data_IF_042744857327
#
_entry.id   IF_042744857327
#
_cell.length_a   1.000
_cell.length_b   1.000
_cell.length_c   1.000
_cell.angle_alpha   90.00
_cell.angle_beta   90.00
_cell.angle_gamma   90.00
#
_symmetry.space_group_name_H-M   'P 1'
#
loop_
_entity.id
_entity.type
_entity.pdbx_description
1 polymer ?
#
# COMPACT_ATOMS: atom_id res chain seq x y z
N UNK A 1 -3.35 12.15 -17.15
CA UNK A 1 -4.18 13.79 -16.13
C UNK A 1 -2.92 13.84 -14.87
N UNK A 2 -3.37 13.25 -13.69
CA UNK A 2 -3.24 13.78 -12.56
C UNK A 2 -1.55 13.43 -12.38
N UNK A 3 -1.29 12.14 -12.99
CA UNK A 3 0.40 12.35 -12.97
C UNK A 3 1.18 13.17 -13.86
N UNK A 4 0.48 14.05 -14.83
CA UNK A 4 1.07 14.93 -15.63
C UNK A 4 1.05 16.04 -14.67
N UNK A 5 -0.17 16.59 -14.21
CA UNK A 5 -0.10 17.66 -13.17
C UNK A 5 0.71 17.52 -11.89
N UNK A 6 0.55 16.60 -11.09
CA UNK A 6 1.18 17.05 -10.16
C UNK A 6 2.70 16.38 -10.15
N UNK A 7 3.67 15.61 -11.46
CA UNK A 7 4.66 15.85 -12.09
C UNK A 7 4.74 16.92 -12.19
N UNK A 8 3.86 18.03 -13.09
CA UNK A 8 4.60 19.16 -14.00
C UNK A 8 4.73 20.17 -12.25
N UNK A 9 4.05 19.91 -11.58
CA UNK A 9 3.84 20.98 -10.66
C UNK A 9 5.04 20.42 -9.83
N UNK A 10 5.25 19.72 -8.83
CA UNK A 10 6.71 19.28 -8.73
C UNK A 10 8.03 19.31 -9.09
N UNK A 11 7.87 19.32 -10.73
CA UNK A 11 8.99 19.90 -11.29
C UNK A 11 8.53 21.27 -11.43
N UNK A 12 8.39 22.21 -11.24
CA UNK A 12 8.40 23.42 -10.95
C UNK A 12 8.67 24.01 -9.11
N UNK A 13 8.84 22.91 -8.44
CA UNK A 13 9.03 23.43 -7.40
C UNK A 13 10.08 22.58 -6.94
N UNK A 14 11.18 22.25 -7.16
CA UNK A 14 12.10 21.67 -7.27
C UNK A 14 12.98 20.98 -5.51
N UNK A 15 12.52 22.45 -4.75
CA UNK A 15 12.94 22.28 -3.21
C UNK A 15 11.55 21.37 -2.85
N UNK A 16 10.46 21.47 -3.01
CA UNK A 16 9.12 20.79 -2.52
C UNK A 16 9.79 19.38 -2.82
N UNK A 17 10.16 18.78 -4.15
CA UNK A 17 10.09 17.58 -4.54
C UNK A 17 10.78 16.59 -3.85
N UNK A 18 12.70 17.64 -3.25
CA UNK A 18 13.60 17.27 -2.30
C UNK A 18 12.88 16.98 -1.25
N UNK A 19 12.22 17.39 -0.69
CA UNK A 19 12.14 18.17 0.88
C UNK A 19 10.80 16.84 0.98
N UNK A 20 9.79 16.23 -0.32
CA UNK A 20 9.03 14.89 0.10
C UNK A 20 9.62 13.41 -0.04
N UNK A 21 10.98 13.55 -1.17
CA UNK A 21 11.82 12.38 -1.44
C UNK A 21 12.33 12.60 0.05
N UNK A 22 13.01 13.44 1.12
CA UNK A 22 13.90 13.05 2.38
C UNK A 22 12.94 12.61 2.99
N UNK A 23 11.89 13.38 3.33
CA UNK A 23 11.16 13.12 4.67
C UNK A 23 10.06 11.79 3.96
N UNK A 24 9.73 11.41 3.01
CA UNK A 24 9.19 9.76 2.09
C UNK A 24 10.46 8.68 2.96
N UNK A 25 11.70 9.34 2.35
CA UNK A 25 13.14 8.23 2.80
C UNK A 25 13.02 7.73 4.23
N UNK A 26 13.11 9.10 4.93
CA UNK A 26 12.85 8.93 6.51
C UNK A 26 11.89 8.26 6.88
N UNK A 27 10.47 8.20 6.80
CA UNK A 27 9.22 7.80 6.95
C UNK A 27 9.51 6.16 6.63
N UNK A 28 9.87 5.64 5.40
CA UNK A 28 10.15 4.45 5.26
C UNK A 28 11.10 3.42 5.98
N UNK A 29 12.34 4.32 6.39
CA UNK A 29 13.44 3.70 6.86
C UNK A 29 12.90 3.65 8.29
N UNK A 30 12.18 4.92 8.82
CA UNK A 30 11.62 4.82 9.94
C UNK A 30 10.57 3.23 10.14
N UNK A 31 9.49 2.73 8.99
CA UNK A 31 9.08 1.61 9.01
C UNK A 31 9.68 0.70 8.90
N UNK A 32 10.76 0.51 8.30
CA UNK A 32 11.37 -0.24 8.30
C UNK A 32 12.12 -0.81 9.56
N UNK A 33 13.07 -0.17 10.60
CA UNK A 33 13.10 -0.04 11.68
C UNK A 33 12.03 -0.96 12.47
N UNK A 34 10.85 0.08 12.39
CA UNK A 34 9.73 -0.51 13.04
C UNK A 34 9.45 -1.75 13.08
N UNK A 35 9.63 -2.13 11.64
CA UNK A 35 8.96 -3.84 11.08
C UNK A 35 10.50 -4.84 12.03
N UNK A 36 12.05 -4.42 11.38
CA UNK A 36 12.83 -5.14 12.31
C UNK A 36 12.36 -5.26 13.14
N UNK A 37 12.25 -4.29 13.96
CA UNK A 37 11.95 -4.65 15.60
C UNK A 37 10.65 -5.32 15.99
N UNK A 38 9.85 -5.21 15.51
CA UNK A 38 8.41 -5.85 15.99
C UNK A 38 9.19 -7.24 16.73
N UNK A 39 8.37 -7.55 17.51
CA UNK A 39 8.45 -8.63 18.47
C UNK A 39 8.03 -10.00 17.42
N UNK A 40 8.28 -11.44 18.08
CA UNK A 40 7.55 -12.24 17.75
C UNK A 40 6.12 -12.33 18.00
N UNK A 41 5.01 -12.15 16.96
CA UNK A 41 3.77 -11.65 16.83
C UNK A 41 3.15 -12.51 17.77
N UNK A 42 3.16 -12.64 19.04
CA UNK A 42 2.62 -13.59 19.88
C UNK A 42 2.78 -13.33 21.25
N UNK A 43 4.12 -12.64 21.53
CA UNK A 43 4.39 -12.46 22.79
C UNK A 43 3.40 -12.00 24.27
N UNK A 44 2.84 -10.43 23.02
CA UNK A 44 2.35 -9.47 24.11
C UNK A 44 1.12 -9.33 23.31
N UNK A 45 0.14 -10.10 23.70
CA UNK A 45 -1.33 -10.02 23.36
C UNK A 45 -1.83 -8.93 22.98
N UNK A 46 -1.49 -7.42 23.60
CA UNK A 46 -2.11 -6.40 22.89
C UNK A 46 -1.58 -5.49 21.51
N UNK A 47 -2.16 -5.98 21.01
CA UNK A 47 -2.20 -5.05 19.44
C UNK A 47 -3.19 -4.16 20.37
N UNK A 48 -3.30 -3.18 20.33
CA UNK A 48 -3.72 -1.90 21.18
C UNK A 48 -5.26 -1.06 19.52
N UNK A 49 -5.90 -2.09 18.80
CA UNK A 49 -6.35 -1.59 18.49
C UNK A 49 -8.03 -2.45 18.03
N UNK A 50 -9.33 -2.52 18.15
CA UNK A 50 -10.55 -3.16 17.48
C UNK A 50 -9.74 -3.15 15.63
N UNK A 51 -10.54 -4.53 15.81
CA UNK A 51 -10.32 -4.82 14.23
C UNK A 51 -11.85 -3.86 13.29
N UNK A 52 -11.13 -3.08 12.31
CA UNK A 52 -11.89 -2.22 11.50
C UNK A 52 -13.11 -3.24 10.81
N UNK A 53 -14.51 -2.48 11.23
CA UNK A 53 -15.52 -3.31 10.45
C UNK A 53 -15.46 -3.07 9.09
N UNK A 54 -16.14 -4.14 8.73
CA UNK A 54 -16.72 -3.75 6.74
C UNK A 54 -16.68 -1.98 6.15
N UNK A 55 -17.60 -1.54 7.04
CA UNK A 55 -17.95 0.41 6.96
C UNK A 55 -16.93 1.20 7.20
N UNK A 56 -16.46 0.94 8.10
CA UNK A 56 -15.18 1.38 8.89
C UNK A 56 -14.05 1.37 7.71
N UNK A 57 -13.61 0.18 7.33
CA UNK A 57 -12.69 -0.23 6.13
C UNK A 57 -12.99 0.18 4.78
N UNK A 58 -14.26 0.72 4.72
CA UNK A 58 -14.62 1.20 3.20
C UNK A 58 -14.24 2.47 3.39
N UNK A 59 -14.88 3.33 4.65
CA UNK A 59 -14.53 4.76 4.47
C UNK A 59 -13.30 5.20 4.68
N UNK A 60 -12.45 3.61 5.24
CA UNK A 60 -10.51 4.41 5.29
C UNK A 60 -10.61 4.48 3.50
N UNK A 61 -11.09 3.91 2.58
CA UNK A 61 -10.09 3.68 1.83
C UNK A 61 -10.35 5.12 0.87
N UNK A 62 -11.48 5.78 1.00
CA UNK A 62 -11.55 7.27 0.73
C UNK A 62 -10.40 8.22 1.26
N UNK A 63 -9.47 7.94 2.14
CA UNK A 63 -8.69 8.85 2.59
C UNK A 63 -6.94 8.44 1.99
N UNK A 64 -6.90 7.41 0.74
CA UNK A 64 -5.87 6.64 0.50
C UNK A 64 -5.67 7.27 -1.16
N UNK A 65 -4.94 8.37 -1.14
CA UNK A 65 -4.18 8.70 -2.41
C UNK A 65 -4.17 7.94 -3.39
N UNK A 66 -3.37 6.84 -3.13
CA UNK A 66 -3.31 5.40 -4.30
C UNK A 66 -4.69 4.90 -4.82
N UNK A 67 -5.73 5.25 -3.99
CA UNK A 67 -6.89 4.40 -4.81
C UNK A 67 -7.42 5.35 -5.89
N UNK A 68 -7.62 6.98 -5.30
CA UNK A 68 -7.72 7.94 -6.31
C UNK A 68 -7.22 8.42 -7.57
N UNK A 69 -5.93 7.55 -7.59
CA UNK A 69 -4.59 8.34 -8.39
C UNK A 69 -5.26 6.97 -9.63
N UNK A 70 -5.04 5.26 -9.25
CA UNK A 70 -5.46 4.67 -10.05
C UNK A 70 -6.90 4.60 -10.76
N UNK A 71 -7.74 4.93 -9.86
CA UNK A 71 -9.28 4.81 -10.03
C UNK A 71 -9.07 6.06 -11.36
N UNK A 72 -8.61 7.25 -11.18
CA UNK A 72 -8.62 8.18 -12.06
C UNK A 72 -7.70 7.91 -13.76
N UNK A 73 -6.70 7.09 -13.31
CA UNK A 73 -5.53 6.29 -14.87
C UNK A 73 -6.38 5.63 -15.16
N UNK A 74 -7.29 5.05 -14.61
CA UNK A 74 -8.59 3.28 -14.99
C UNK A 74 -9.06 4.58 -16.13
N UNK A 75 -9.82 5.39 -15.63
CA UNK A 75 -10.80 5.81 -16.42
C UNK A 75 -9.99 6.97 -17.56
N UNK A 76 -9.26 7.63 -17.12
CA UNK A 76 -8.43 8.31 -18.43
C UNK A 76 -7.77 7.48 -19.54
N UNK A 77 -7.48 6.13 -19.19
CA UNK A 77 -7.38 4.53 -20.17
C UNK A 77 -8.21 4.19 -21.04
N UNK A 78 -9.54 3.66 -20.75
CA UNK A 78 -10.44 2.94 -20.75
C UNK A 78 -12.23 2.89 -20.72
N UNK A 79 -12.09 4.52 -20.37
CA UNK A 79 -13.35 4.85 -20.87
C UNK A 79 -13.69 5.72 -22.17
N UNK A 80 -14.84 4.67 -22.58
CA UNK A 80 -15.61 5.20 -23.74
C UNK A 80 -16.10 6.55 -23.85
N UNK A 81 -15.95 7.86 -24.53
CA UNK A 81 -17.01 9.07 -24.51
C UNK A 81 -18.65 8.40 -24.81
N UNK A 82 -18.54 7.30 -25.63
CA UNK A 82 -20.24 7.75 -26.33
C UNK A 82 -21.00 6.18 -25.40
N UNK A 83 -20.38 5.62 -24.33
CA UNK A 83 -20.84 5.00 -23.14
C UNK A 83 -20.22 5.12 -22.04
N UNK A 84 -19.76 6.52 -21.40
CA UNK A 84 -19.31 6.91 -20.23
C UNK A 84 -20.03 5.69 -18.98
N UNK A 85 -21.27 5.95 -18.80
CA UNK A 85 -22.00 4.62 -18.07
C UNK A 85 -21.77 3.68 -18.12
N UNK A 86 -21.84 2.99 -18.83
CA UNK A 86 -21.15 1.50 -18.94
C UNK A 86 -19.79 1.15 -18.90
N UNK A 87 -18.94 2.14 -19.56
CA UNK A 87 -17.35 1.96 -18.92
C UNK A 87 -16.92 1.95 -17.68
N UNK A 88 -17.45 2.77 -16.90
CA UNK A 88 -17.68 3.27 -15.69
C UNK A 88 -18.19 1.65 -14.55
N UNK A 89 -19.30 1.17 -15.04
CA UNK A 89 -19.97 -0.15 -14.60
C UNK A 89 -19.17 -1.36 -14.54
N UNK A 90 -18.60 -1.30 -16.30
CA UNK A 90 -17.83 -2.24 -16.13
C UNK A 90 -16.15 -2.33 -15.33
N UNK A 91 -15.49 -1.25 -15.61
CA UNK A 91 -14.26 -0.89 -14.28
C UNK A 91 -14.70 -1.26 -13.05
N UNK A 92 -16.07 -0.75 -12.36
CA UNK A 92 -15.83 -1.20 -11.29
C UNK A 92 -16.28 -2.47 -11.05
N UNK A 93 -16.83 -2.98 -11.75
CA UNK A 93 -16.76 -4.75 -11.61
C UNK A 93 -15.65 -5.80 -11.56
N UNK A 94 -14.90 -5.31 -12.93
CA UNK A 94 -13.91 -5.97 -13.15
C UNK A 94 -12.56 -5.56 -11.84
N UNK A 95 -12.82 -4.26 -10.98
CA UNK A 95 -11.97 -4.29 -10.41
C UNK A 95 -12.53 -4.78 -8.94
N UNK A 96 -13.83 -4.86 -8.79
CA UNK A 96 -14.33 -6.14 -7.79
C UNK A 96 -14.26 -7.29 -7.65
N UNK A 97 -14.00 -7.87 -9.18
CA UNK A 97 -13.96 -8.92 -9.12
C UNK A 97 -12.81 -10.02 -9.08
N UNK A 98 -11.77 -8.99 -9.63
CA UNK A 98 -10.26 -8.85 -9.69
C UNK A 98 -9.52 -8.67 -7.95
N UNK A 99 -9.76 -7.87 -7.70
CA UNK A 99 -9.72 -7.43 -6.24
C UNK A 99 -10.05 -8.39 -4.95
N UNK A 100 -11.03 -8.58 -4.77
CA UNK A 100 -11.89 -9.74 -3.72
C UNK A 100 -10.81 -11.12 -3.61
N UNK A 101 -10.72 -12.16 -4.92
CA UNK A 101 -9.86 -13.19 -4.84
C UNK A 101 -8.43 -12.59 -4.84
N UNK A 102 -7.89 -11.73 -5.16
CA UNK A 102 -6.39 -11.12 -4.83
C UNK A 102 -6.12 -11.21 -3.45
N UNK A 103 -6.79 -10.63 -2.45
CA UNK A 103 -6.76 -9.56 -1.66
C UNK A 103 -7.09 -10.89 -0.61
N UNK A 104 -8.13 -11.81 -1.07
CA UNK A 104 -8.61 -13.00 -0.41
C UNK A 104 -7.23 -14.12 -0.21
N UNK A 105 -6.70 -14.42 -1.41
CA UNK A 105 -5.81 -15.26 -1.39
C UNK A 105 -4.59 -14.56 -0.49
N UNK A 106 -4.10 -13.32 -1.00
CA UNK A 106 -3.19 -12.69 0.12
C UNK A 106 -3.41 -13.05 1.85
N UNK A 107 -5.05 -12.65 2.23
CA UNK A 107 -4.98 -13.08 3.53
C UNK A 107 -4.73 -14.40 3.87
N UNK A 108 -5.10 -15.66 2.85
CA UNK A 108 -5.19 -16.84 3.39
C UNK A 108 -3.52 -17.34 3.38
N UNK A 109 -2.96 -16.78 2.39
CA UNK A 109 -1.62 -16.68 2.91
C UNK A 109 -1.39 -16.64 4.05
N UNK A 110 -1.02 -15.31 4.14
CA UNK A 110 -1.25 -14.36 5.91
C UNK A 110 -0.88 -15.81 6.95
N UNK A 111 -2.20 -16.15 6.84
CA UNK A 111 -2.99 -17.02 8.26
C UNK A 111 -2.38 -18.30 8.03
N UNK A 112 -2.29 -18.99 6.57
CA UNK A 112 -1.01 -20.47 7.05
C UNK A 112 0.63 -19.65 7.59
N UNK A 113 0.48 -18.30 7.12
CA UNK A 113 1.88 -18.19 7.67
C UNK A 113 2.03 -17.75 8.92
N UNK A 114 0.79 -17.58 9.59
CA UNK A 114 1.26 -17.42 11.34
C UNK A 114 1.88 -18.02 11.80
N UNK A 115 1.16 -20.03 11.53
CA UNK A 115 2.25 -20.75 12.06
C UNK A 115 3.21 -21.19 12.07
N UNK A 116 3.67 -20.77 10.81
CA UNK A 116 4.73 -21.00 10.75
C UNK A 116 5.66 -19.93 11.61
N UNK A 117 5.44 -18.56 11.05
CA UNK A 117 6.07 -17.66 12.10
C UNK A 117 5.48 -17.19 13.42
N UNK A 118 5.37 -18.63 13.78
CA UNK A 118 4.77 -18.39 15.75
C UNK A 118 6.25 -18.76 16.17
N UNK A 119 7.28 -19.33 16.07
CA UNK A 119 8.75 -19.31 16.41
C UNK A 119 9.69 -18.10 16.29
N UNK A 120 10.09 -17.69 17.80
CA UNK A 120 10.29 -16.19 17.50
C UNK A 120 11.68 -16.18 16.50
N UNK A 121 12.57 -17.06 16.26
CA UNK A 121 13.80 -16.99 15.47
C UNK A 121 13.27 -16.60 14.14
N UNK A 122 12.36 -17.48 13.55
CA UNK A 122 11.82 -17.65 12.51
C UNK A 122 10.77 -15.86 11.87
N UNK A 123 10.04 -15.61 13.11
CA UNK A 123 9.53 -14.12 13.27
C UNK A 123 10.84 -12.93 12.91
N UNK A 124 11.76 -12.96 13.99
CA UNK A 124 12.56 -12.14 13.69
C UNK A 124 13.70 -12.23 12.33
N UNK A 125 13.59 -13.22 11.64
CA UNK A 125 14.71 -13.44 10.10
C UNK A 125 13.58 -12.65 8.92
N UNK A 126 12.20 -13.00 9.42
CA UNK A 126 11.03 -12.93 8.49
C UNK A 126 10.93 -11.03 8.55
N UNK A 127 10.69 -10.43 9.43
CA UNK A 127 11.17 -9.13 10.09
C UNK A 127 12.32 -8.41 9.50
N UNK A 128 13.63 -8.99 9.70
CA UNK A 128 14.69 -8.10 8.94
C UNK A 128 14.24 -8.43 7.73
N UNK A 129 14.01 -9.27 7.17
CA UNK A 129 14.25 -9.72 5.68
C UNK A 129 13.70 -8.67 4.67
N UNK A 130 12.04 -8.68 5.64
CA UNK A 130 10.42 -7.24 5.43
C UNK A 130 11.49 -6.04 5.01
N UNK A 131 12.28 -5.80 6.37
CA UNK A 131 12.70 -4.56 6.79
C UNK A 131 13.65 -4.02 5.96
N UNK A 132 14.47 -5.25 5.96
CA UNK A 132 15.49 -5.39 4.46
C UNK A 132 14.85 -5.11 2.74
N UNK A 133 14.07 -5.17 2.52
CA UNK A 133 13.76 -5.22 0.88
C UNK A 133 12.77 -3.73 1.16
N UNK A 134 12.13 -3.33 2.05
CA UNK A 134 11.42 -2.51 2.24
C UNK A 134 12.49 -0.89 1.94
N UNK A 135 13.72 -0.90 2.53
CA UNK A 135 14.91 -0.37 3.26
C UNK A 135 15.61 -0.29 1.08
N UNK A 136 15.69 -1.30 0.48
CA UNK A 136 15.81 -1.62 -0.60
C UNK A 136 14.96 -0.95 -1.47
N UNK A 137 13.81 -0.70 -1.38
CA UNK A 137 12.68 -0.24 -2.34
C UNK A 137 13.43 1.75 -2.57
N UNK A 138 14.13 1.79 -1.36
CA UNK A 138 14.83 3.32 -1.20
C UNK A 138 16.18 3.85 -2.38
N UNK A 139 16.61 2.33 -2.85
CA UNK A 139 17.73 2.89 -4.04
C UNK A 139 17.45 3.56 -5.20
N UNK A 140 16.07 3.18 -5.66
CA UNK A 140 15.87 4.12 -6.71
C UNK A 140 15.44 5.53 -6.61
N UNK A 141 15.09 6.15 -5.28
CA UNK A 141 15.12 6.85 -4.85
C UNK A 141 16.48 7.60 -5.02
N UNK A 142 17.55 6.91 -4.51
CA UNK A 142 18.52 7.65 -4.28
C UNK A 142 19.66 7.23 -5.28
N UNK A 143 19.41 6.43 -6.14
CA UNK A 143 20.49 6.59 -7.55
C UNK A 143 19.78 7.24 -8.68
#
# INVERSE_FOLDING_TARGET
GVGLGLGALLSAFPSLHLGLKIAGAAYLLYLAWRIATSGATGADGKIGGRPLTFGESAAFQWINPKAWVVALATMAVYTNPDAPLLSILLICIVFAVVNLPTVSVWAAFGVALRGFLADPVRSRRFNLSMAALLAATLWPMIA
#
